data_IF_564686133646
#
_entry.id   IF_564686133646
#
_cell.length_a   1.000
_cell.length_b   1.000
_cell.length_c   1.000
_cell.angle_alpha   90.00
_cell.angle_beta   90.00
_cell.angle_gamma   90.00
#
_symmetry.space_group_name_H-M   'P 1'
#
loop_
_entity.id
_entity.type
_entity.pdbx_description
1 polymer ?
#
# COMPACT_ATOMS: atom_id res chain seq x y z
N UNK A 1 10.19 25.26 -17.53
CA UNK A 1 10.39 25.06 -16.23
C UNK A 1 8.84 25.22 -15.89
N UNK A 2 7.51 25.74 -16.76
CA UNK A 2 6.42 24.96 -16.12
C UNK A 2 6.18 24.14 -17.50
N UNK A 3 6.09 23.74 -18.56
CA UNK A 3 6.14 23.20 -19.94
C UNK A 3 6.61 21.58 -19.43
N UNK A 4 8.05 21.28 -18.65
CA UNK A 4 8.13 20.37 -18.07
C UNK A 4 7.08 19.63 -17.22
N UNK A 5 6.98 20.29 -16.30
CA UNK A 5 6.11 19.26 -15.31
C UNK A 5 4.71 19.67 -15.51
N UNK A 6 3.77 20.00 -16.93
CA UNK A 6 2.32 19.56 -17.82
C UNK A 6 2.66 18.57 -17.90
N UNK A 7 4.28 18.42 -19.09
CA UNK A 7 3.81 17.41 -20.15
C UNK A 7 4.67 15.86 -18.53
N UNK A 8 5.06 16.08 -17.56
CA UNK A 8 5.41 15.38 -16.72
C UNK A 8 4.36 14.75 -16.14
N UNK A 9 3.23 15.88 -16.01
CA UNK A 9 2.16 15.42 -15.45
C UNK A 9 1.28 14.51 -16.55
N UNK A 10 1.02 14.87 -17.35
CA UNK A 10 0.32 14.43 -18.46
C UNK A 10 0.71 13.18 -19.13
N UNK A 11 1.78 12.35 -18.65
CA UNK A 11 2.40 11.29 -18.73
C UNK A 11 2.39 10.33 -18.52
N UNK A 12 1.93 11.16 -16.63
CA UNK A 12 1.52 9.90 -15.64
C UNK A 12 -0.08 9.64 -15.73
N UNK A 13 -0.58 10.65 -16.32
CA UNK A 13 -2.38 10.33 -16.57
C UNK A 13 -2.43 9.65 -17.37
N UNK A 14 -1.28 9.65 -18.70
CA UNK A 14 -1.53 8.54 -19.82
C UNK A 14 -1.14 7.34 -19.34
N UNK A 15 0.11 7.01 -18.17
CA UNK A 15 0.30 5.82 -17.64
C UNK A 15 -0.96 5.17 -16.62
N UNK A 16 -1.58 6.00 -16.45
CA UNK A 16 -2.86 5.43 -15.53
C UNK A 16 -4.05 4.74 -16.11
N UNK A 17 -4.37 5.81 -17.29
CA UNK A 17 -5.31 5.22 -18.17
C UNK A 17 -5.04 3.91 -18.96
N UNK A 18 -3.73 3.74 -19.42
CA UNK A 18 -3.18 2.56 -19.87
C UNK A 18 -3.18 1.30 -18.93
N UNK A 19 -2.81 1.69 -17.53
CA UNK A 19 -3.12 0.53 -16.72
C UNK A 19 -4.58 0.07 -16.30
N UNK A 20 -5.33 1.30 -16.16
CA UNK A 20 -6.73 1.09 -15.35
C UNK A 20 -7.40 0.29 -17.03
N UNK A 21 -7.54 0.89 -18.00
CA UNK A 21 -7.90 -0.29 -18.96
C UNK A 21 -7.26 -1.60 -19.39
N UNK A 22 -5.99 -1.75 -19.38
CA UNK A 22 -5.63 -2.80 -18.93
C UNK A 22 -5.96 -3.68 -18.20
N UNK A 23 -6.50 -3.26 -16.55
CA UNK A 23 -7.30 -3.82 -15.71
C UNK A 23 -8.74 -4.48 -16.12
N UNK A 24 -9.05 -3.47 -16.97
CA UNK A 24 -10.32 -3.74 -17.44
C UNK A 24 -10.73 -4.85 -18.36
N UNK A 25 -9.65 -4.98 -19.74
CA UNK A 25 -9.73 -6.12 -19.94
C UNK A 25 -8.57 -7.32 -19.48
N UNK A 26 -7.63 -7.24 -18.50
CA UNK A 26 -7.52 -8.66 -17.56
C UNK A 26 -7.35 -8.29 -16.65
N UNK A 27 -8.38 -9.21 -15.90
CA UNK A 27 -8.51 -8.44 -14.24
C UNK A 27 -8.06 -8.72 -13.42
N UNK A 28 -7.54 -10.10 -13.72
CA UNK A 28 -6.80 -11.35 -12.97
C UNK A 28 -5.51 -11.36 -12.37
N UNK A 29 -5.02 -10.24 -13.45
CA UNK A 29 -3.55 -9.95 -13.62
C UNK A 29 -3.09 -9.22 -12.61
N UNK A 30 -2.46 -9.73 -11.71
CA UNK A 30 -2.24 -9.08 -10.62
C UNK A 30 -1.11 -7.83 -10.14
N UNK A 31 -0.49 -8.24 -11.27
CA UNK A 31 0.70 -7.17 -11.63
C UNK A 31 0.17 -5.56 -12.37
N UNK A 32 -1.28 -5.15 -13.02
CA UNK A 32 -1.51 -4.65 -13.06
C UNK A 32 -2.14 -3.60 -12.18
N UNK A 33 -2.43 -4.09 -10.65
CA UNK A 33 -3.26 -3.38 -9.53
C UNK A 33 -1.66 -3.10 -9.12
N UNK A 34 -0.84 -4.10 -8.91
CA UNK A 34 0.49 -3.31 -7.82
C UNK A 34 1.35 -2.63 -8.84
N UNK A 35 1.34 -2.33 -10.34
CA UNK A 35 1.98 -1.74 -11.18
C UNK A 35 1.25 -0.13 -10.88
N UNK A 36 -0.32 -0.02 -10.89
CA UNK A 36 -1.15 0.94 -10.75
C UNK A 36 -0.99 1.73 -9.25
N UNK A 37 -0.77 0.52 -8.17
CA UNK A 37 -0.59 0.65 -6.87
C UNK A 37 0.61 1.73 -6.54
N UNK A 38 1.80 1.63 -7.19
CA UNK A 38 3.12 1.91 -7.15
C UNK A 38 3.02 3.20 -7.80
N UNK A 39 2.05 3.80 -8.86
CA UNK A 39 2.15 4.70 -9.77
C UNK A 39 1.57 5.66 -8.90
N UNK A 40 0.39 5.10 -8.21
CA UNK A 40 -0.45 6.22 -6.94
C UNK A 40 0.73 6.58 -6.26
N UNK A 41 1.58 5.27 -5.02
CA UNK A 41 2.21 5.80 -4.02
C UNK A 41 3.52 6.92 -4.78
N UNK A 42 4.56 6.38 -5.57
CA UNK A 42 5.40 6.42 -6.18
C UNK A 42 5.04 8.15 -7.00
N UNK A 43 4.18 8.46 -7.71
CA UNK A 43 3.97 9.95 -8.27
C UNK A 43 2.88 10.65 -7.83
N UNK A 44 1.66 10.31 -7.65
CA UNK A 44 0.71 10.87 -7.29
C UNK A 44 0.85 11.35 -5.88
N UNK A 45 1.39 10.14 -5.13
CA UNK A 45 1.28 10.15 -3.70
C UNK A 45 -0.06 9.77 -2.89
N UNK A 46 -0.96 9.41 -3.80
CA UNK A 46 -1.89 8.78 -3.51
C UNK A 46 -2.12 7.85 -2.29
N UNK A 47 -1.58 7.45 -1.22
CA UNK A 47 -1.47 6.82 -0.37
C UNK A 47 -3.05 5.77 -0.50
N UNK A 48 -4.26 5.89 -0.64
CA UNK A 48 -5.18 5.63 -0.51
C UNK A 48 -5.65 4.68 -1.80
N UNK A 49 -5.16 5.03 -2.84
CA UNK A 49 -5.73 4.08 -3.80
C UNK A 49 -4.35 3.64 -3.93
N UNK A 50 -2.93 4.20 -3.73
CA UNK A 50 -2.00 2.82 -3.57
C UNK A 50 -2.41 1.80 -2.43
N UNK A 51 -2.91 1.85 -1.46
CA UNK A 51 -2.90 0.63 -0.20
C UNK A 51 -3.78 -0.01 -0.60
N UNK A 52 -5.19 0.12 -1.61
CA UNK A 52 -6.52 -0.38 -2.39
C UNK A 52 -6.21 -1.25 -3.79
N UNK A 53 -5.19 -0.79 -4.53
CA UNK A 53 -4.59 -1.18 -5.41
C UNK A 53 -3.74 -1.96 -5.31
N UNK A 54 -2.71 -2.68 -4.32
CA UNK A 54 -2.28 -3.24 -3.98
C UNK A 54 -3.01 -4.33 -2.88
N UNK A 55 -4.00 -4.03 -2.23
CA UNK A 55 -4.94 -5.17 -1.61
C UNK A 55 -5.46 -6.00 -3.08
N UNK A 56 -5.82 -5.01 -3.86
CA UNK A 56 -6.44 -6.21 -4.65
C UNK A 56 -5.58 -7.47 -5.54
N UNK A 57 -4.15 -6.55 -5.83
CA UNK A 57 -3.19 -7.76 -6.36
C UNK A 57 -2.72 -8.74 -5.36
N UNK A 58 -2.42 -7.99 -3.98
CA UNK A 58 -2.56 -9.64 -2.95
C UNK A 58 -3.62 -10.61 -2.81
N UNK A 59 -5.14 -10.07 -3.53
CA UNK A 59 -6.13 -10.97 -3.65
C UNK A 59 -6.17 -12.06 -4.73
N UNK A 60 -5.10 -11.64 -5.36
CA UNK A 60 -5.16 -12.45 -7.05
C UNK A 60 -4.26 -13.82 -6.99
N UNK A 61 -4.68 -14.82 -7.65
CA UNK A 61 -3.56 -16.07 -8.02
C UNK A 61 -2.45 -15.30 -8.48
N UNK A 62 -1.18 -15.94 -8.26
CA UNK A 62 0.28 -15.56 -8.40
C UNK A 62 0.49 -14.13 -7.96
N UNK A 63 -0.09 -13.36 -7.16
CA UNK A 63 0.68 -12.70 -6.67
C UNK A 63 1.95 -12.27 -6.10
N UNK A 64 2.32 -10.92 -5.95
CA UNK A 64 3.82 -10.81 -5.17
C UNK A 64 3.49 -11.43 -3.81
N UNK A 65 4.08 -11.75 -2.90
CA UNK A 65 4.43 -11.90 -1.62
C UNK A 65 4.14 -10.83 -0.70
N UNK A 66 4.99 -9.49 -1.16
CA UNK A 66 4.64 -8.82 -0.37
C UNK A 66 4.01 -7.84 -0.95
N UNK A 67 2.79 -7.52 -1.55
CA UNK A 67 1.76 -7.01 -2.32
C UNK A 67 0.95 -6.62 -0.75
N UNK A 68 0.32 -8.01 0.12
CA UNK A 68 -0.23 -7.50 1.60
C UNK A 68 0.39 -6.69 2.36
N UNK A 69 1.69 -6.46 2.35
CA UNK A 69 2.49 -5.89 3.34
C UNK A 69 2.37 -4.61 2.57
N UNK A 70 2.56 -3.96 1.56
CA UNK A 70 2.43 -2.60 0.89
C UNK A 70 0.95 -2.44 1.26
N UNK A 71 0.19 -2.68 0.90
CA UNK A 71 -1.82 -2.06 0.92
C UNK A 71 -1.17 -1.74 2.53
N UNK A 72 -0.99 -2.77 3.54
CA UNK A 72 -0.74 -1.97 4.98
C UNK A 72 0.46 -1.46 5.20
N UNK A 73 0.89 -1.38 4.73
CA UNK A 73 2.04 0.22 5.09
C UNK A 73 1.48 1.34 4.25
N UNK A 74 1.08 1.36 3.13
CA UNK A 74 0.32 2.54 2.74
C UNK A 74 -0.89 2.76 3.31
N UNK A 75 -2.05 2.28 3.50
CA UNK A 75 -2.74 2.16 3.99
C UNK A 75 -2.65 3.39 5.61
N UNK A 76 -1.37 2.92 6.51
CA UNK A 76 -0.59 3.43 7.70
C UNK A 76 -0.65 5.08 7.31
N UNK A 77 -0.53 6.05 6.28
CA UNK A 77 -0.42 6.82 5.97
C UNK A 77 -1.88 7.43 5.71
N UNK A 78 -3.01 6.63 5.41
CA UNK A 78 -4.61 7.36 5.25
C UNK A 78 -4.88 7.69 6.35
N UNK A 79 -4.91 9.17 6.53
CA UNK A 79 -5.80 9.47 7.86
C UNK A 79 -7.21 9.29 7.92
N UNK A 80 -7.60 9.04 8.66
CA UNK A 80 -8.87 8.40 9.46
C UNK A 80 -9.29 6.59 9.51
N UNK A 81 -8.02 6.08 8.88
CA UNK A 81 -7.80 4.63 8.42
C UNK A 81 -6.91 4.76 9.42
N UNK A 82 -6.37 4.82 10.66
CA UNK A 82 -4.98 4.68 11.37
C UNK A 82 -5.48 2.99 11.89
N UNK A 83 -6.76 2.80 13.05
CA UNK A 83 -6.65 1.40 13.53
C UNK A 83 -7.03 0.19 12.56
N UNK A 84 -7.68 1.00 11.11
CA UNK A 84 -7.73 -0.22 10.36
C UNK A 84 -6.31 -0.92 9.65
N UNK A 85 -5.20 0.33 9.26
CA UNK A 85 -4.00 0.06 9.14
C UNK A 85 -2.85 -0.80 9.86
N UNK A 86 -3.16 -0.36 11.88
CA UNK A 86 -2.66 -1.62 12.57
C UNK A 86 -2.97 -2.44 12.92
N UNK A 87 -4.41 -3.10 12.48
CA UNK A 87 -5.07 -4.17 12.54
C UNK A 87 -4.44 -4.79 11.54
N UNK A 88 -4.34 -4.40 10.48
CA UNK A 88 -3.70 -5.47 8.89
C UNK A 88 -2.18 -5.66 9.34
N UNK A 89 -1.52 -4.67 9.95
CA UNK A 89 0.32 -5.07 10.19
C UNK A 89 0.41 -5.50 11.48
N UNK A 90 -0.44 -5.62 12.12
CA UNK A 90 -0.99 -6.66 13.47
C UNK A 90 -1.44 -8.49 12.98
N UNK A 91 -2.00 -8.18 12.35
CA UNK A 91 -2.04 -9.50 11.42
C UNK A 91 -1.15 -10.13 10.81
N UNK A 92 -0.26 -9.02 10.15
CA UNK A 92 0.78 -9.98 9.53
C UNK A 92 2.16 -10.24 10.40
N UNK A 93 1.88 -9.34 11.68
CA UNK A 93 3.36 -9.61 12.48
C UNK A 93 2.67 -11.01 12.82
N UNK A 94 1.60 -11.54 13.71
CA UNK A 94 1.35 -13.08 13.94
C UNK A 94 1.71 -13.81 12.89
N UNK A 95 1.67 -13.33 11.71
CA UNK A 95 1.63 -15.01 10.92
C UNK A 95 3.33 -15.44 11.02
N UNK A 96 3.86 -14.57 11.87
CA UNK A 96 5.50 -15.45 12.56
C UNK A 96 6.86 -14.31 11.77
N UNK A 97 7.99 -14.99 12.37
CA UNK A 97 9.17 -14.45 11.92
C UNK A 97 9.38 -13.76 10.46
N UNK A 98 8.87 -14.34 9.49
CA UNK A 98 9.20 -14.44 7.95
C UNK A 98 8.41 -12.95 7.95
N UNK A 99 7.42 -12.64 8.28
CA UNK A 99 6.19 -10.88 8.36
C UNK A 99 7.18 -10.09 9.56
N UNK A 100 8.03 -10.14 10.32
CA UNK A 100 8.46 -9.08 11.46
C UNK A 100 9.84 -8.29 10.79
N UNK A 101 9.82 -7.90 9.37
CA UNK A 101 10.36 -6.95 8.81
C UNK A 101 11.11 -6.07 9.43
N UNK A 102 11.30 -5.09 9.40
CA UNK A 102 12.23 -3.62 9.99
C UNK A 102 10.94 -2.69 9.92
N UNK A 103 10.31 -2.77 8.28
CA UNK A 103 9.65 -1.97 8.10
C UNK A 103 8.24 -1.90 8.50
N UNK A 104 7.71 -3.28 8.54
CA UNK A 104 6.32 -3.47 9.56
C UNK A 104 6.63 -3.52 11.04
N UNK A 105 7.86 -3.70 11.84
CA UNK A 105 8.13 -3.37 13.17
C UNK A 105 7.91 -1.76 13.47
N UNK A 106 8.75 -1.08 12.38
CA UNK A 106 8.24 1.26 12.29
C UNK A 106 6.85 0.98 11.95
N UNK A 107 5.99 0.62 11.40
CA UNK A 107 4.73 1.04 11.04
C UNK A 107 3.96 0.61 12.08
N UNK A 108 4.04 -0.58 12.58
CA UNK A 108 3.24 -0.75 13.95
C UNK A 108 3.30 0.46 15.36
N UNK A 109 5.20 0.55 15.40
CA UNK A 109 5.20 1.16 16.35
C UNK A 109 5.02 2.45 16.54
N UNK A 110 4.82 3.57 15.14
CA UNK A 110 4.27 4.18 14.55
C UNK A 110 2.54 4.55 15.03
N UNK A 111 2.12 3.44 14.17
CA UNK A 111 0.69 3.20 14.71
C UNK A 111 0.30 2.78 16.02
N UNK A 112 0.64 2.50 16.87
CA UNK A 112 0.76 2.40 18.62
C UNK A 112 1.00 3.38 18.95
N UNK A 113 2.11 4.85 18.48
CA UNK A 113 1.86 5.62 19.34
C UNK A 113 0.86 7.11 18.53
N UNK A 114 0.26 6.68 17.22
CA UNK A 114 -0.53 7.73 16.81
C UNK A 114 -1.96 7.26 17.86
N UNK A 115 -2.49 6.36 17.60
CA UNK A 115 -3.51 5.45 18.12
C UNK A 115 -3.19 5.59 20.07
N UNK A 116 -2.39 5.71 20.37
CA UNK A 116 -2.28 5.81 22.01
C UNK A 116 -2.50 4.50 22.38
N UNK A 117 -2.02 3.52 21.47
CA UNK A 117 -1.76 2.21 22.33
C UNK A 117 -1.32 1.74 23.78
N UNK A 118 -2.23 1.03 25.18
CA UNK A 118 -1.06 0.89 26.38
C UNK A 118 0.06 0.37 25.81
N UNK A 119 1.44 0.73 27.00
CA UNK A 119 2.27 0.18 26.48
C UNK A 119 2.92 -1.65 26.65
N UNK A 120 1.93 -1.72 27.08
CA UNK A 120 1.39 -3.34 28.18
C UNK A 120 0.51 -3.99 26.69
N UNK A 121 -0.05 -3.68 25.89
CA UNK A 121 -0.74 -4.14 24.31
C UNK A 121 0.38 -4.32 23.59
N UNK A 122 0.87 -2.86 23.66
CA UNK A 122 2.10 -2.80 22.07
C UNK A 122 2.91 -4.28 21.98
N UNK A 123 3.18 -4.40 20.42
CA UNK A 123 3.71 -5.15 20.22
C UNK A 123 5.71 -5.04 20.60
N UNK A 124 6.18 -6.06 21.33
CA UNK A 124 7.22 -6.25 21.47
C UNK A 124 8.16 -6.97 20.37
N UNK A 125 8.96 -6.35 19.57
CA UNK A 125 9.92 -6.98 18.95
C UNK A 125 10.65 -7.82 19.00
#
# INVERSE_FOLDING_TARGET
PAARRRLQHDYLELGEDFLVRGIAYNPEKPQLYEALARLYRDKFHDHVRAAENFEKASRLPEHHSYDERFSAYELSYCEGREREAYDRLRTLYQRGEKERLPRLLNQLRVMEERLKIPVNERIIP
#
